data_IF_454334531413
#
_entry.id   IF_454334531413
#
_cell.length_a   1.000
_cell.length_b   1.000
_cell.length_c   1.000
_cell.angle_alpha   90.00
_cell.angle_beta   90.00
_cell.angle_gamma   90.00
#
_symmetry.space_group_name_H-M   'P 1'
#
loop_
_entity.id
_entity.type
_entity.pdbx_description
1 polymer ?
#
# COMPACT_ATOMS: atom_id res chain seq x y z
N UNK A 1 -15.67 -16.43 -16.89
CA UNK A 1 -14.34 -16.33 -16.65
C UNK A 1 -13.85 -17.32 -17.40
N UNK A 2 -12.26 -16.58 -17.74
CA UNK A 2 -11.50 -17.07 -18.68
C UNK A 2 -10.56 -18.38 -17.97
N UNK A 3 -10.43 -19.40 -19.25
CA UNK A 3 -9.75 -20.76 -18.69
C UNK A 3 -8.58 -20.23 -17.54
N UNK A 4 -7.78 -19.78 -18.33
CA UNK A 4 -6.80 -18.89 -17.71
C UNK A 4 -7.13 -18.29 -15.90
N UNK A 5 -7.96 -18.02 -15.68
CA UNK A 5 -8.72 -17.71 -14.09
C UNK A 5 -9.02 -18.83 -13.79
N UNK A 6 -9.93 -19.81 -14.35
CA UNK A 6 -9.92 -21.36 -13.55
C UNK A 6 -8.63 -22.19 -13.15
N UNK A 7 -7.88 -21.86 -13.64
CA UNK A 7 -6.79 -23.10 -13.47
C UNK A 7 -5.72 -21.99 -12.42
N UNK A 8 -5.75 -20.87 -12.95
CA UNK A 8 -4.84 -20.22 -11.47
C UNK A 8 -5.62 -20.21 -10.25
N UNK A 9 -6.91 -20.18 -10.25
CA UNK A 9 -7.79 -19.72 -8.80
C UNK A 9 -7.88 -21.42 -8.20
N UNK A 10 -7.76 -22.37 -9.00
CA UNK A 10 -7.65 -23.80 -8.74
C UNK A 10 -6.44 -23.69 -7.87
N UNK A 11 -5.12 -23.32 -8.37
CA UNK A 11 -3.62 -23.39 -7.79
C UNK A 11 -3.53 -22.56 -6.72
N UNK A 12 -4.35 -21.77 -6.54
CA UNK A 12 -4.34 -21.07 -5.00
C UNK A 12 -5.11 -21.84 -4.23
N UNK A 13 -6.05 -22.23 -4.73
CA UNK A 13 -6.92 -23.15 -3.92
C UNK A 13 -6.20 -24.58 -3.05
N UNK A 14 -5.48 -24.82 -4.10
CA UNK A 14 -4.44 -26.06 -3.79
C UNK A 14 -3.59 -25.92 -2.78
N UNK A 15 -3.00 -24.73 -2.90
CA UNK A 15 -1.68 -23.96 -1.87
C UNK A 15 -1.83 -23.58 -0.73
N UNK A 16 -3.68 -23.12 -0.99
CA UNK A 16 -4.47 -23.09 0.63
C UNK A 16 -4.01 -21.57 0.85
N UNK A 17 -3.60 -20.56 0.61
CA UNK A 17 -3.11 -19.06 0.51
C UNK A 17 -4.41 -18.53 1.30
N UNK A 18 -5.21 -18.90 1.43
CA UNK A 18 -6.92 -18.45 2.37
C UNK A 18 -6.26 -19.15 3.88
N UNK A 19 -5.49 -20.47 4.04
CA UNK A 19 -5.63 -20.37 5.65
C UNK A 19 -4.66 -19.35 6.24
N UNK A 20 -3.97 -19.10 5.42
CA UNK A 20 -2.70 -17.73 6.20
C UNK A 20 -3.62 -16.63 6.57
N UNK A 21 -4.77 -16.45 6.19
CA UNK A 21 -5.91 -15.03 6.82
C UNK A 21 -7.08 -15.64 7.65
N UNK A 22 -6.72 -16.73 8.18
CA UNK A 22 -7.40 -17.63 9.06
C UNK A 22 -6.54 -16.91 10.79
N UNK A 23 -5.17 -16.79 10.45
CA UNK A 23 -4.84 -16.70 11.39
C UNK A 23 -5.20 -15.43 12.97
N UNK A 24 -5.24 -15.95 13.63
CA UNK A 24 -4.69 -14.74 14.93
C UNK A 24 -4.12 -13.83 14.48
N UNK A 25 -4.14 -12.57 15.92
CA UNK A 25 -2.61 -11.32 15.55
C UNK A 25 -1.75 -11.99 15.79
N UNK A 26 -1.36 -13.37 17.06
CA UNK A 26 0.40 -13.63 17.29
C UNK A 26 0.70 -14.28 15.83
N UNK A 27 -0.19 -15.54 15.72
CA UNK A 27 0.48 -16.02 14.52
C UNK A 27 0.71 -15.20 13.04
N UNK A 28 -0.25 -14.28 12.90
CA UNK A 28 -0.50 -13.67 11.41
C UNK A 28 1.09 -12.91 12.04
N UNK A 29 1.78 -12.07 12.95
CA UNK A 29 2.60 -11.45 13.47
C UNK A 29 3.72 -12.31 13.17
N UNK A 30 3.94 -13.31 14.16
CA UNK A 30 4.93 -14.35 13.74
C UNK A 30 5.02 -14.61 12.21
N UNK A 31 4.30 -14.85 11.06
CA UNK A 31 4.22 -14.79 10.31
C UNK A 31 5.01 -14.07 9.33
N UNK A 32 4.23 -12.73 9.69
CA UNK A 32 5.03 -11.67 8.85
C UNK A 32 6.55 -11.53 9.31
N UNK A 33 7.08 -11.81 10.60
CA UNK A 33 8.00 -11.34 10.82
C UNK A 33 8.88 -12.53 9.98
N UNK A 34 8.16 -13.75 10.26
CA UNK A 34 9.52 -14.92 8.99
C UNK A 34 9.19 -14.72 7.61
N UNK A 35 8.48 -14.05 6.98
CA UNK A 35 8.18 -13.19 5.56
C UNK A 35 9.13 -12.15 5.70
N UNK A 36 8.88 -10.95 6.57
CA UNK A 36 9.89 -10.10 6.44
C UNK A 36 12.06 -10.27 6.54
N UNK A 37 11.67 -11.48 7.34
CA UNK A 37 13.32 -11.69 7.69
C UNK A 37 13.82 -12.21 5.86
N UNK A 38 12.85 -12.89 5.04
CA UNK A 38 13.66 -13.58 3.47
C UNK A 38 13.65 -12.22 3.35
N UNK A 39 13.18 -11.05 2.97
CA UNK A 39 13.22 -10.49 2.58
C UNK A 39 14.30 -8.81 2.86
N UNK A 40 15.40 -9.03 1.63
CA UNK A 40 16.01 -7.98 2.05
C UNK A 40 16.76 -7.41 0.56
N UNK A 41 16.04 -5.81 0.98
CA UNK A 41 16.47 -5.08 -0.12
C UNK A 41 18.00 -4.98 -0.17
N UNK A 42 18.42 -5.19 -0.95
CA UNK A 42 19.71 -4.93 -1.37
C UNK A 42 20.13 -3.75 -2.26
N UNK A 43 20.41 -2.49 -1.51
CA UNK A 43 20.96 -1.75 -2.33
C UNK A 43 21.91 -1.45 -3.03
N UNK A 44 23.02 -2.26 -3.26
CA UNK A 44 24.30 -2.39 -3.95
C UNK A 44 23.80 -2.88 -5.14
N UNK A 45 23.12 -4.41 -5.23
CA UNK A 45 22.93 -5.11 -6.16
C UNK A 45 21.68 -4.14 -7.29
N UNK A 46 20.91 -3.21 -6.51
CA UNK A 46 19.59 -2.34 -7.10
C UNK A 46 20.38 -1.38 -7.88
N UNK A 47 21.58 -0.68 -6.89
CA UNK A 47 22.51 0.51 -8.00
C UNK A 47 23.01 0.09 -9.12
N UNK A 48 23.79 -1.53 -8.94
CA UNK A 48 24.73 -2.13 -10.49
C UNK A 48 23.78 -2.42 -11.59
N UNK A 49 22.65 -3.06 -11.20
CA UNK A 49 21.06 -3.20 -11.67
C UNK A 49 20.73 -2.02 -12.63
N UNK A 50 20.73 -0.58 -11.75
CA UNK A 50 20.26 0.28 -12.57
C UNK A 50 21.34 1.08 -13.56
N UNK A 51 22.91 1.42 -12.94
CA UNK A 51 24.01 1.12 -14.06
C UNK A 51 23.74 0.48 -15.60
N UNK A 52 23.67 -0.83 -15.22
CA UNK A 52 23.34 -2.17 -16.68
C UNK A 52 22.60 -1.70 -17.57
N UNK A 53 21.27 -1.01 -16.95
CA UNK A 53 20.20 -0.25 -17.50
C UNK A 53 20.24 1.13 -17.78
N UNK A 54 21.24 1.84 -17.44
CA UNK A 54 21.12 3.30 -17.92
C UNK A 54 20.00 3.93 -17.05
N UNK A 55 19.93 3.56 -15.94
CA UNK A 55 18.84 4.67 -14.93
C UNK A 55 20.05 5.08 -13.73
N UNK A 56 18.89 5.81 -12.80
CA UNK A 56 19.53 6.29 -11.42
C UNK A 56 18.78 5.75 -10.49
N UNK A 57 19.29 5.17 -9.16
CA UNK A 57 19.08 4.93 -7.70
C UNK A 57 19.28 5.89 -6.99
N UNK A 58 18.14 7.16 -6.21
CA UNK A 58 18.65 7.29 -5.11
C UNK A 58 17.97 6.85 -4.12
N UNK A 59 19.23 6.21 -2.70
CA UNK A 59 18.48 6.26 -1.25
C UNK A 59 18.01 7.59 -0.61
N UNK A 60 17.37 7.30 -0.02
CA UNK A 60 16.81 8.93 0.46
C UNK A 60 16.36 8.00 2.03
N UNK A 61 16.13 9.18 2.96
CA UNK A 61 15.36 9.20 4.40
C UNK A 61 14.44 9.32 4.46
N UNK A 62 13.42 9.28 4.81
CA UNK A 62 12.33 10.15 5.33
C UNK A 62 11.91 9.09 6.78
N UNK A 63 12.09 9.91 7.93
CA UNK A 63 11.53 10.03 9.00
C UNK A 63 12.33 8.69 9.60
N UNK A 64 13.44 8.19 9.23
CA UNK A 64 14.47 7.04 9.44
C UNK A 64 14.11 5.37 8.84
N UNK A 65 12.77 5.80 7.75
CA UNK A 65 12.45 5.09 6.95
C UNK A 65 12.97 5.55 5.44
N UNK A 66 13.52 4.03 4.34
CA UNK A 66 13.91 3.99 3.59
C UNK A 66 13.22 4.53 2.37
N UNK A 67 13.24 5.63 1.35
CA UNK A 67 12.88 5.63 0.19
C UNK A 67 13.81 5.82 -1.03
N UNK A 68 13.30 4.75 -1.88
CA UNK A 68 14.04 4.99 -3.10
C UNK A 68 13.78 5.30 -4.68
N UNK A 69 14.07 6.59 -4.91
CA UNK A 69 13.90 7.06 -6.40
C UNK A 69 14.45 6.30 -7.54
N UNK A 70 13.72 6.07 -8.27
CA UNK A 70 13.98 5.35 -9.99
C UNK A 70 13.81 6.32 -10.59
N UNK A 71 15.12 6.80 -11.34
CA UNK A 71 14.97 8.19 -12.31
C UNK A 71 15.64 7.83 -13.57
N UNK A 72 15.22 8.07 -14.84
CA UNK A 72 15.82 8.36 -15.97
C UNK A 72 17.21 8.93 -15.84
N UNK A 73 17.28 10.20 -15.54
CA UNK A 73 17.87 11.04 -15.68
C UNK A 73 18.51 11.49 -14.03
N UNK A 74 19.38 12.25 -13.94
CA UNK A 74 20.36 12.63 -12.74
C UNK A 74 19.65 13.68 -12.26
N UNK A 75 19.00 14.16 -13.50
CA UNK A 75 17.91 15.22 -12.86
C UNK A 75 16.30 14.80 -12.70
N UNK A 76 15.39 15.44 -11.43
CA UNK A 76 14.11 15.02 -11.76
C UNK A 76 13.20 15.14 -13.44
N UNK A 77 12.37 14.02 -13.47
CA UNK A 77 11.74 14.70 -14.54
C UNK A 77 10.51 15.26 -14.07
N UNK A 78 9.84 15.87 -14.94
CA UNK A 78 8.96 16.67 -14.86
C UNK A 78 7.22 16.30 -14.11
N UNK A 79 7.55 15.09 -13.43
CA UNK A 79 6.46 14.95 -12.98
C UNK A 79 6.94 13.33 -12.44
N UNK A 80 6.51 12.84 -11.03
CA UNK A 80 6.49 11.59 -10.57
C UNK A 80 5.25 10.41 -9.87
N UNK A 81 5.95 9.61 -9.41
CA UNK A 81 4.80 8.26 -8.76
C UNK A 81 5.22 8.01 -8.07
N UNK A 82 4.93 7.83 -6.87
CA UNK A 82 4.49 7.87 -5.31
C UNK A 82 4.21 6.10 -5.24
N UNK A 83 4.87 4.81 -5.33
CA UNK A 83 4.50 4.05 -5.16
C UNK A 83 4.47 3.22 -3.64
N UNK A 84 2.92 3.04 -3.34
CA UNK A 84 2.91 2.18 -2.20
C UNK A 84 2.43 0.81 -2.78
N UNK A 85 3.48 -0.54 -1.76
CA UNK A 85 2.91 -1.64 -2.20
C UNK A 85 2.35 -2.53 -1.67
N UNK A 86 1.59 -3.61 -1.58
CA UNK A 86 1.04 -4.34 -0.77
C UNK A 86 1.20 -5.02 0.35
N UNK A 87 1.11 -6.07 0.87
CA UNK A 87 1.30 -6.46 2.12
C UNK A 87 0.45 -6.78 3.79
N UNK A 88 -0.95 -5.95 3.17
CA UNK A 88 -1.56 -5.76 4.81
C UNK A 88 -0.70 -5.02 5.60
N UNK A 89 0.14 -4.24 5.57
CA UNK A 89 0.64 -3.14 6.14
C UNK A 89 2.07 -3.95 7.16
N UNK A 90 1.83 -4.97 6.73
CA UNK A 90 2.69 -6.24 7.86
C UNK A 90 3.67 -6.84 7.29
N UNK A 91 3.74 -6.83 5.78
CA UNK A 91 4.76 -7.32 4.92
C UNK A 91 5.71 -6.73 4.40
N UNK A 92 7.29 -6.91 4.43
CA UNK A 92 7.81 -6.23 3.81
C UNK A 92 7.84 -6.42 1.34
N UNK A 93 7.78 -5.04 1.42
CA UNK A 93 7.47 -5.54 -0.54
C UNK A 93 8.34 -6.60 -0.61
N UNK A 94 8.08 -7.14 -1.92
CA UNK A 94 8.74 -8.34 -2.60
C UNK A 94 9.06 -7.74 -3.97
N UNK A 95 10.01 -8.87 -4.86
CA UNK A 95 10.35 -8.16 -6.13
C UNK A 95 9.50 -7.99 -7.17
N UNK A 96 8.32 -8.60 -7.25
CA UNK A 96 7.88 -7.87 -8.01
C UNK A 96 7.50 -6.43 -8.22
N UNK A 97 7.55 -5.75 -7.15
CA UNK A 97 7.05 -4.44 -6.64
C UNK A 97 8.29 -3.50 -6.89
N UNK A 98 9.58 -3.80 -6.92
CA UNK A 98 10.98 -3.18 -7.81
C UNK A 98 10.73 -3.64 -9.08
N UNK A 99 10.64 -4.81 -9.58
CA UNK A 99 10.32 -4.68 -11.01
C UNK A 99 8.99 -3.79 -12.12
N UNK A 100 8.31 -3.82 -10.99
CA UNK A 100 7.18 -2.67 -11.37
C UNK A 100 7.88 -1.53 -11.52
N UNK A 101 8.57 -0.99 -10.39
CA UNK A 101 8.44 0.47 -10.03
C UNK A 101 9.39 1.02 -10.98
N UNK A 102 10.80 0.29 -11.35
CA UNK A 102 11.80 0.08 -12.18
C UNK A 102 10.59 0.37 -14.18
N UNK A 103 9.75 -0.36 -14.25
CA UNK A 103 8.80 -0.93 -15.05
C UNK A 103 7.74 0.54 -15.71
N UNK A 104 7.48 1.43 -14.50
CA UNK A 104 6.98 2.53 -14.47
C UNK A 104 7.51 3.50 -14.84
N UNK A 105 8.66 3.99 -14.61
CA UNK A 105 10.12 4.63 -14.72
C UNK A 105 10.15 4.54 -16.30
N UNK A 106 10.42 3.81 -16.79
CA UNK A 106 11.07 2.97 -18.19
C UNK A 106 9.93 3.37 -19.04
N UNK A 107 8.76 2.93 -18.55
CA UNK A 107 7.30 3.63 -19.95
C UNK A 107 7.02 4.82 -19.67
N UNK A 108 7.39 5.09 -18.14
CA UNK A 108 6.27 7.11 -18.72
C UNK A 108 7.32 7.57 -18.09
N UNK A 109 8.91 7.43 -18.10
CA UNK A 109 9.25 9.02 -17.88
C UNK A 109 9.47 9.30 -16.57
N UNK A 110 8.84 9.00 -15.73
CA UNK A 110 8.50 9.81 -14.65
C UNK A 110 9.18 9.32 -13.98
N UNK A 111 9.64 10.02 -12.76
CA UNK A 111 10.43 9.42 -11.20
C UNK A 111 9.63 8.49 -10.65
N UNK A 112 10.24 7.32 -10.03
CA UNK A 112 9.64 6.67 -8.99
C UNK A 112 9.68 6.79 -7.74
N UNK A 113 9.05 6.97 -6.72
CA UNK A 113 9.24 7.62 -5.11
C UNK A 113 8.75 5.82 -4.87
N UNK A 114 9.79 4.89 -4.53
CA UNK A 114 9.79 3.76 -3.70
C UNK A 114 9.70 3.87 -2.02
N UNK A 115 8.80 3.89 -1.78
CA UNK A 115 8.62 4.39 -0.05
C UNK A 115 8.59 2.86 0.86
N UNK A 116 9.73 2.50 1.54
CA UNK A 116 9.18 1.23 2.85
C UNK A 116 8.73 1.82 3.65
N UNK A 117 7.45 2.12 3.72
CA UNK A 117 6.77 2.95 4.77
C UNK A 117 6.84 1.65 5.93
N UNK A 118 6.44 2.22 7.76
CA UNK A 118 6.14 1.94 8.55
C UNK A 118 5.65 0.59 8.39
N UNK A 119 5.86 -0.71 8.49
CA UNK A 119 5.11 -2.20 8.49
C UNK A 119 4.34 -2.25 10.48
N UNK A 120 2.81 -1.80 10.39
CA UNK A 120 1.96 -2.38 11.84
C UNK A 120 2.42 -4.13 11.97
N UNK A 121 3.12 -3.70 13.51
CA UNK A 121 3.44 -4.73 14.86
C UNK A 121 2.99 -4.41 15.77
N UNK A 122 3.57 -5.38 16.57
CA UNK A 122 3.31 -4.64 18.49
C UNK A 122 3.65 -3.19 18.64
N UNK A 123 4.50 -3.36 18.50
CA UNK A 123 4.99 -1.61 18.45
C UNK A 123 4.88 -0.43 17.56
N UNK A 124 4.13 -1.10 16.13
CA UNK A 124 4.02 0.22 15.06
C UNK A 124 2.21 -0.21 14.70
N UNK A 125 1.88 1.48 14.63
CA UNK A 125 0.64 0.96 14.64
C UNK A 125 0.10 2.29 13.42
N UNK A 126 -0.87 1.78 12.70
CA UNK A 126 -0.73 2.38 11.28
C UNK A 126 -1.34 4.04 11.26
N UNK A 127 -1.32 4.76 12.26
CA UNK A 127 -0.94 6.15 12.05
C UNK A 127 0.38 6.39 11.19
N UNK A 128 1.85 5.53 12.20
CA UNK A 128 2.70 5.75 12.02
C UNK A 128 3.25 5.30 10.67
N UNK A 129 2.49 4.37 10.08
CA UNK A 129 2.82 4.69 8.28
C UNK A 129 1.75 5.77 7.84
N UNK A 130 0.58 5.88 7.74
CA UNK A 130 0.15 7.04 7.63
C UNK A 130 1.23 8.52 7.72
N UNK A 131 2.22 8.96 9.00
CA UNK A 131 2.61 9.50 9.22
C UNK A 131 4.07 9.85 8.09
N UNK A 132 4.53 9.03 7.97
CA UNK A 132 5.50 8.40 7.26
C UNK A 132 5.67 8.73 5.92
N UNK A 133 4.43 8.30 5.23
CA UNK A 133 4.06 7.90 3.76
C UNK A 133 3.52 9.52 3.24
N UNK A 134 2.69 10.47 4.19
CA UNK A 134 2.43 11.81 4.28
C UNK A 134 3.97 12.75 4.27
N UNK A 135 4.52 12.49 4.95
CA UNK A 135 6.08 13.21 4.70
C UNK A 135 6.52 13.03 3.56
N UNK A 136 6.70 11.30 3.29
CA UNK A 136 7.21 11.13 1.80
C UNK A 136 6.43 12.05 0.94
N UNK A 137 5.53 12.20 0.84
CA UNK A 137 4.24 13.06 -0.24
C UNK A 137 4.36 14.24 0.03
N UNK A 138 4.72 14.56 0.97
CA UNK A 138 5.12 16.41 1.22
C UNK A 138 6.69 16.43 0.76
N UNK A 139 7.68 15.87 1.07
CA UNK A 139 9.19 16.29 0.13
C UNK A 139 9.11 15.62 -1.25
N UNK A 140 8.23 14.73 -2.11
CA UNK A 140 7.57 14.95 -3.44
C UNK A 140 7.30 16.49 -4.01
N UNK A 141 6.02 17.07 -2.86
CA UNK A 141 6.17 18.40 -3.35
C UNK A 141 6.78 19.47 -2.82
N UNK A 142 8.05 19.44 -3.13
CA UNK A 142 9.24 20.06 -3.01
C UNK A 142 10.15 20.40 -4.06
N UNK A 143 9.96 18.72 -5.05
CA UNK A 143 10.79 18.33 -6.01
C UNK A 143 9.42 18.58 -7.52
N UNK A 144 8.21 18.21 -7.03
CA UNK A 144 7.48 18.59 -8.07
C UNK A 144 6.03 18.86 -8.19
N UNK A 145 5.70 19.24 -8.96
CA UNK A 145 4.10 20.11 -8.94
C UNK A 145 3.35 19.06 -8.36
N UNK A 146 2.09 19.49 -7.58
CA UNK A 146 1.46 18.51 -7.04
C UNK A 146 0.47 17.64 -8.33
N UNK A 147 0.12 18.48 -9.27
CA UNK A 147 -0.20 18.21 -10.58
C UNK A 147 0.09 17.12 -11.39
N UNK A 148 1.48 17.00 -11.12
CA UNK A 148 2.31 15.62 -11.91
C UNK A 148 2.85 14.93 -11.38
N UNK A 149 2.28 15.23 -9.88
CA UNK A 149 2.47 13.76 -9.27
C UNK A 149 1.30 12.57 -9.17
N UNK A 150 1.39 11.35 -9.13
CA UNK A 150 0.51 10.67 -9.05
C UNK A 150 1.00 9.81 -8.07
N UNK A 151 -0.52 8.88 -7.27
CA UNK A 151 0.25 8.40 -6.72
C UNK A 151 -0.44 6.40 -6.60
N UNK A 152 0.29 5.92 -6.47
CA UNK A 152 0.02 4.36 -7.13
C UNK A 152 -0.03 3.44 -5.53
N UNK A 153 -0.64 2.60 -5.42
CA UNK A 153 -1.18 1.73 -4.47
C UNK A 153 -1.73 0.56 -4.86
N UNK A 154 -1.50 -0.71 -4.10
CA UNK A 154 -1.67 -1.71 -4.10
C UNK A 154 -2.35 -2.81 -3.13
N UNK A 155 -3.19 -2.98 -3.18
CA UNK A 155 -3.82 -3.67 -1.60
C UNK A 155 -3.83 -2.39 -0.39
N UNK A 156 -3.24 -3.36 0.74
CA UNK A 156 -3.35 -2.26 1.69
C UNK A 156 -2.02 -0.64 1.13
N UNK A 157 -1.79 -1.18 -0.08
CA UNK A 157 -0.77 0.08 -0.55
C UNK A 157 -1.66 1.17 -0.98
N UNK A 158 -3.14 0.31 -1.89
CA UNK A 158 -3.94 1.19 -2.43
C UNK A 158 -4.75 1.63 -1.56
N UNK A 159 -4.97 1.32 -0.52
CA UNK A 159 -5.69 1.63 0.59
C UNK A 159 -5.25 3.30 1.33
N UNK A 160 -3.60 2.76 1.36
CA UNK A 160 -2.67 4.05 1.91
C UNK A 160 -2.39 4.94 0.73
N UNK A 161 -2.92 5.26 -0.03
CA UNK A 161 -2.68 6.09 -1.67
C UNK A 161 -4.07 6.70 -1.42
N UNK A 162 -5.33 6.61 -0.94
CA UNK A 162 -6.20 7.16 -0.66
C UNK A 162 -6.18 8.00 0.73
N UNK A 163 -5.61 7.22 1.96
CA UNK A 163 -5.74 7.38 3.19
C UNK A 163 -5.17 8.74 3.37
N UNK A 164 -4.38 9.01 2.67
CA UNK A 164 -2.79 10.21 3.44
C UNK A 164 -3.78 11.14 2.65
N UNK A 165 -4.65 11.06 1.34
CA UNK A 165 -5.21 12.29 1.67
C UNK A 165 -6.85 13.02 1.93
N UNK A 166 -7.14 11.39 2.38
CA UNK A 166 -8.13 11.74 3.68
C UNK A 166 -7.26 12.29 4.69
N UNK A 167 -6.35 11.78 5.16
CA UNK A 167 -6.07 12.15 6.39
C UNK A 167 -5.22 14.10 6.14
N UNK A 168 -4.84 14.03 5.13
CA UNK A 168 -4.81 15.61 4.31
C UNK A 168 -5.77 16.33 4.29
N UNK A 169 -6.98 16.14 4.01
CA UNK A 169 -8.22 16.90 4.23
C UNK A 169 -8.79 16.53 5.88
N UNK A 170 -8.60 15.83 6.74
CA UNK A 170 -8.91 15.88 8.39
C UNK A 170 -8.32 16.61 8.79
N UNK A 171 -7.05 16.97 8.60
CA UNK A 171 -5.80 18.03 9.28
C UNK A 171 -5.95 19.62 8.97
N UNK A 172 -7.13 19.71 8.00
CA UNK A 172 -7.00 20.99 7.55
C UNK A 172 -6.27 21.09 6.04
N UNK A 173 -5.86 20.21 5.23
CA UNK A 173 -5.61 20.19 3.81
C UNK A 173 -4.27 21.03 3.75
N UNK A 174 -2.88 20.58 4.59
CA UNK A 174 -1.93 21.46 4.44
C UNK A 174 -0.53 21.58 2.65
N UNK A 175 -1.16 20.61 2.48
CA UNK A 175 -0.89 19.95 0.99
C UNK A 175 -1.87 20.00 0.15
N UNK A 176 -0.73 20.66 -1.05
CA UNK A 176 -1.97 20.58 -2.80
C UNK A 176 -2.31 18.73 -3.04
N UNK A 177 -3.38 18.87 -3.52
CA UNK A 177 -3.52 17.53 -3.49
C UNK A 177 -2.87 16.65 -5.03
N UNK A 178 -2.45 15.51 -5.41
CA UNK A 178 -1.99 15.03 -6.86
C UNK A 178 -2.56 15.18 -8.01
N UNK A 179 -2.06 15.31 -8.91
CA UNK A 179 -2.83 15.36 -10.11
C UNK A 179 -3.90 14.04 -10.49
N UNK A 180 -3.85 12.66 -9.20
CA UNK A 180 -4.25 11.79 -9.36
C UNK A 180 -3.61 10.36 -8.78
N UNK A 181 -4.95 9.75 -8.40
CA UNK A 181 -4.42 8.49 -7.64
C UNK A 181 -4.75 7.33 -8.64
N UNK A 182 -4.68 6.09 -8.28
CA UNK A 182 -4.46 4.79 -9.11
C UNK A 182 -4.32 3.61 -7.54
N UNK A 183 -5.52 3.35 -7.68
CA UNK A 183 -5.98 2.54 -6.61
C UNK A 183 -5.91 1.19 -6.49
N UNK A 184 -4.94 -0.09 -6.56
CA UNK A 184 -5.57 -1.25 -7.23
C UNK A 184 -5.59 -2.30 -6.22
N UNK A 185 -7.03 -2.45 -5.99
CA UNK A 185 -7.48 -3.81 -4.92
C UNK A 185 -7.41 -3.46 -3.68
N UNK A 186 -8.31 -1.82 -2.83
CA UNK A 186 -8.09 -1.53 -1.99
C UNK A 186 -9.30 -2.38 -1.34
N UNK A 187 -8.68 -2.63 -0.18
CA UNK A 187 -9.49 -2.91 1.33
C UNK A 187 -9.30 -2.54 2.40
N UNK A 188 -10.52 -1.85 3.14
CA UNK A 188 -10.47 -1.34 4.42
C UNK A 188 -10.53 -2.93 5.64
N UNK A 189 -10.25 -2.33 6.53
CA UNK A 189 -10.60 -2.66 8.00
C UNK A 189 -11.71 -1.98 8.59
N UNK A 190 -13.04 -2.01 8.47
CA UNK A 190 -13.93 -1.49 8.89
C UNK A 190 -14.22 -2.13 10.34
N UNK A 191 -14.90 -1.42 11.19
CA UNK A 191 -15.16 -2.40 12.50
C UNK A 191 -16.56 -2.91 12.57
N UNK A 192 -16.17 -4.30 12.02
CA UNK A 192 -17.35 -5.37 12.03
C UNK A 192 -18.11 -5.53 13.09
N UNK A 193 -18.11 -5.04 13.86
CA UNK A 193 -18.35 -5.12 15.28
C UNK A 193 -19.64 -4.24 15.57
N UNK A 194 -19.63 -3.07 15.09
CA UNK A 194 -20.89 -2.14 15.12
C UNK A 194 -21.93 -2.45 14.08
N UNK A 195 -23.15 -1.67 15.04
CA UNK A 195 -24.10 -2.07 13.81
C UNK A 195 -24.38 -1.55 12.62
N UNK A 196 -23.44 -0.20 12.42
CA UNK A 196 -22.97 0.27 10.82
C UNK A 196 -22.99 -0.71 9.98
N UNK A 197 -21.73 -1.45 10.19
CA UNK A 197 -21.44 -2.33 9.30
C UNK A 197 -21.31 -3.86 8.89
N UNK A 198 -22.92 -4.36 10.20
CA UNK A 198 -23.01 -5.40 9.88
C UNK A 198 -23.88 -6.21 8.81
N UNK A 199 -24.18 -5.24 7.86
CA UNK A 199 -24.48 -5.63 6.56
C UNK A 199 -23.40 -5.60 5.78
N UNK A 200 -22.62 -5.56 5.55
CA UNK A 200 -21.30 -5.56 4.87
C UNK A 200 -20.40 -6.61 5.57
N UNK A 201 -20.49 -6.85 6.91
CA UNK A 201 -20.05 -8.34 7.43
C UNK A 201 -20.58 -9.28 6.86
N UNK A 202 -21.79 -9.11 6.84
CA UNK A 202 -22.96 -10.49 6.49
C UNK A 202 -22.78 -10.64 4.62
N UNK A 203 -22.58 -9.82 4.16
CA UNK A 203 -22.33 -9.84 2.86
C UNK A 203 -20.62 -9.98 2.59
N UNK A 204 -20.02 -10.20 3.17
CA UNK A 204 -18.21 -10.79 2.95
C UNK A 204 -18.80 -11.74 3.45
N UNK A 205 -19.13 -11.90 4.37
CA UNK A 205 -19.41 -14.21 4.93
C UNK A 205 -20.21 -14.53 3.98
N UNK A 206 -21.46 -14.23 2.87
CA UNK A 206 -21.85 -14.78 1.96
C UNK A 206 -21.16 -14.51 0.97
N UNK A 207 -20.25 -14.11 0.29
CA UNK A 207 -19.51 -14.15 -0.61
C UNK A 207 -17.54 -14.57 -0.39
N UNK A 208 -17.39 -14.66 0.38
CA UNK A 208 -16.48 -15.97 1.37
C UNK A 208 -15.92 -16.87 0.44
N UNK A 209 -16.87 -17.60 -0.07
CA UNK A 209 -16.62 -18.75 -0.99
C UNK A 209 -16.24 -18.39 -2.40
N UNK A 210 -16.54 -17.32 -3.13
CA UNK A 210 -15.92 -16.90 -3.60
C UNK A 210 -14.52 -16.30 -4.39
N UNK A 211 -14.30 -15.78 -2.97
CA UNK A 211 -12.64 -15.29 -3.02
C UNK A 211 -11.64 -16.43 -2.54
N UNK A 212 -10.75 -17.14 -3.34
CA UNK A 212 -9.67 -17.83 -3.54
C UNK A 212 -8.31 -17.56 -2.40
N UNK A 213 -8.60 -16.07 -2.46
CA UNK A 213 -7.10 -15.79 -1.59
C UNK A 213 -7.53 -14.81 0.32
N UNK A 214 -8.38 -14.50 -0.10
CA UNK A 214 -8.94 -13.82 1.57
C UNK A 214 -9.90 -14.35 1.68
N UNK A 215 -9.90 -14.38 3.39
CA UNK A 215 -11.08 -15.01 4.45
C UNK A 215 -11.14 -13.06 5.10
N UNK A 216 -12.57 -13.03 5.07
CA UNK A 216 -13.30 -12.21 5.46
C UNK A 216 -12.77 -11.84 7.35
N UNK A 217 -12.63 -12.48 7.54
CA UNK A 217 -12.03 -13.17 9.15
C UNK A 217 -11.09 -12.47 9.51
N UNK A 218 -10.00 -12.22 8.24
CA UNK A 218 -8.65 -11.24 8.64
C UNK A 218 -8.95 -9.54 8.67
N UNK A 219 -9.96 -9.27 8.44
CA UNK A 219 -10.26 -8.10 8.40
C UNK A 219 -10.04 -7.81 9.96
N UNK A 220 -10.57 -8.32 11.06
CA UNK A 220 -10.34 -8.23 12.50
C UNK A 220 -9.07 -8.43 12.91
N UNK A 221 -8.55 -9.66 12.53
CA UNK A 221 -6.87 -9.39 12.43
C UNK A 221 -6.51 -8.29 12.51
N UNK A 222 -6.36 -7.51 10.75
CA UNK A 222 -5.70 -6.77 10.45
C UNK A 222 -6.21 -5.52 11.26
N UNK A 223 -7.06 -5.29 11.69
CA UNK A 223 -7.70 -3.75 12.21
C UNK A 223 -7.23 -3.92 13.77
N UNK A 224 -7.19 -5.19 14.28
CA UNK A 224 -6.45 -5.79 15.77
C UNK A 224 -4.89 -4.99 15.90
N UNK A 225 -3.89 -5.59 14.68
CA UNK A 225 -2.93 -5.05 14.19
C UNK A 225 -2.57 -3.90 14.17
N UNK A 226 -3.42 -3.38 13.19
CA UNK A 226 -3.31 -2.17 12.91
C UNK A 226 -3.68 -0.85 13.70
N UNK A 227 -4.47 -1.33 14.51
CA UNK A 227 -4.95 -0.27 15.96
C UNK A 227 -4.23 -0.64 16.99
N UNK A 228 -4.46 -1.52 17.37
CA UNK A 228 -4.07 -2.53 18.96
C UNK A 228 -4.92 -1.96 19.99
N UNK A 229 -4.91 -1.09 21.21
CA UNK A 229 -5.61 0.18 21.79
C UNK A 229 -5.52 1.27 21.44
N UNK A 230 -4.51 2.18 20.59
CA UNK A 230 -4.44 3.16 20.27
C UNK A 230 -5.60 3.41 19.73
N UNK A 231 -5.78 5.38 19.97
CA UNK A 231 -7.06 6.13 19.48
C UNK A 231 -7.04 6.62 18.13
N UNK A 232 -6.62 5.66 17.22
CA UNK A 232 -6.68 5.80 15.82
C UNK A 232 -7.96 5.78 14.93
N UNK A 233 -7.53 7.07 14.53
CA UNK A 233 -9.17 8.26 13.36
C UNK A 233 -9.51 7.01 12.86
N UNK A 234 -11.01 6.74 12.45
CA UNK A 234 -11.36 5.93 12.03
C UNK A 234 -11.37 5.69 9.97
N UNK A 235 -10.95 7.04 9.82
CA UNK A 235 -10.53 6.91 8.02
C UNK A 235 -9.09 6.24 7.94
N UNK A 236 -8.24 6.24 8.72
CA UNK A 236 -7.36 5.73 8.75
C UNK A 236 -7.64 3.78 8.51
N UNK A 237 -8.66 3.45 8.86
CA UNK A 237 -8.44 1.86 8.86
C UNK A 237 -9.44 1.76 7.52
N UNK A 238 -10.72 2.43 7.98
CA UNK A 238 -11.65 2.26 6.68
C UNK A 238 -11.66 3.92 6.23
N UNK A 239 -11.32 3.99 4.69
CA UNK A 239 -11.27 4.83 4.04
C UNK A 239 -12.64 5.41 3.80
N UNK A 240 -14.27 4.29 3.83
CA UNK A 240 -15.03 5.22 3.05
C UNK A 240 -15.90 5.91 4.39
N UNK A 241 -15.31 5.82 5.55
CA UNK A 241 -15.81 7.35 6.12
C UNK A 241 -14.60 8.53 6.14
N UNK A 242 -13.95 8.57 5.18
CA UNK A 242 -12.87 9.95 5.14
C UNK A 242 -13.75 11.00 4.02
N UNK A 243 -12.97 12.02 4.47
CA UNK A 243 -13.57 13.69 3.75
C UNK A 243 -12.76 13.45 2.18
N UNK A 244 -13.57 13.19 1.33
CA UNK A 244 -13.28 13.30 -0.49
C UNK A 244 -13.56 14.82 -0.67
N UNK A 245 -13.84 15.87 0.32
CA UNK A 245 -14.03 17.17 -0.32
C UNK A 245 -12.92 17.21 -1.50
N UNK A 246 -12.97 17.95 -2.28
CA UNK A 246 -12.17 17.95 -3.45
C UNK A 246 -11.10 17.32 -4.01
N UNK A 247 -11.31 15.76 -3.58
CA UNK A 247 -10.57 14.80 -3.90
C UNK A 247 -9.80 14.41 -5.40
N UNK A 248 -8.94 14.44 -5.66
CA UNK A 248 -8.44 14.11 -7.18
C UNK A 248 -8.51 13.07 -7.98
N UNK A 249 -8.55 13.03 -9.04
CA UNK A 249 -9.28 12.29 -9.66
C UNK A 249 -8.34 10.46 -9.69
N UNK A 250 -9.44 9.61 -8.99
CA UNK A 250 -9.12 8.53 -8.91
C UNK A 250 -9.59 7.57 -9.33
N UNK A 251 -8.74 6.26 -10.11
CA UNK A 251 -8.55 5.15 -10.59
C UNK A 251 -8.81 4.08 -9.85
N UNK A 252 -9.70 3.16 -9.64
CA UNK A 252 -10.33 1.98 -9.05
C UNK A 252 -10.12 0.84 -9.82
N UNK A 253 -8.68 0.04 -9.71
CA UNK A 253 -8.91 -1.07 -10.21
C UNK A 253 -8.98 -2.39 -9.17
N UNK A 254 -9.89 -3.38 -9.57
CA UNK A 254 -10.37 -4.43 -9.18
C UNK A 254 -10.55 -5.89 -10.00
N UNK A 255 -9.56 -6.81 -9.36
CA UNK A 255 -9.13 -8.07 -9.95
C UNK A 255 -10.34 -9.32 -9.51
#
# INVERSE_FOLDING_TARGET
MSLTYKIASTIVRLIGVKKMFLKNKEEMLEYAKGENAKVVFDLEKAKARATRKNYYLFDMDVMGYRLISYQKNQTPADGAVLYLFGGGMITQPNKLDFKLSERIMEQTGKDVWFLFYPLCSENVKIDKTYEVSFEAYRLMTETYKAENISVLGFSSGACLSLGIFLHNNAIGRPLSMPGKIISVSPGGIPDVTVDENKEIWEKLKELNHKDVMIDPTYIKTAREIAKGDEDIPEYMLDGTVGDFTDFPKTYFYFG
#
